data_IF_557959653069
#
_entry.id   IF_557959653069
#
_cell.length_a   1.000
_cell.length_b   1.000
_cell.length_c   1.000
_cell.angle_alpha   90.00
_cell.angle_beta   90.00
_cell.angle_gamma   90.00
#
_symmetry.space_group_name_H-M   'P 1'
#
loop_
_entity.id
_entity.type
_entity.pdbx_description
1 polymer ?
#
# COMPACT_ATOMS: atom_id res chain seq x y z
N UNK A 1 -31.15 1.76 25.95
CA UNK A 1 -30.82 0.37 26.05
C UNK A 1 -29.14 0.34 25.29
N UNK A 2 -28.41 -0.29 25.90
CA UNK A 2 -27.17 -0.32 25.35
C UNK A 2 -26.73 -1.78 24.96
N UNK A 3 -27.31 -1.39 23.59
CA UNK A 3 -26.88 -3.09 22.67
C UNK A 3 -25.36 -3.43 22.84
N UNK A 4 -24.52 -2.73 23.40
CA UNK A 4 -23.01 -3.21 23.11
C UNK A 4 -22.80 -4.12 24.42
N UNK A 5 -23.67 -3.77 25.49
CA UNK A 5 -23.38 -4.29 27.12
C UNK A 5 -24.30 -5.51 26.39
N UNK A 6 -25.08 -6.11 25.70
CA UNK A 6 -25.57 -7.52 25.72
C UNK A 6 -24.74 -8.51 24.66
N UNK A 7 -24.67 -7.55 23.45
CA UNK A 7 -22.85 -8.07 22.64
C UNK A 7 -22.08 -8.46 22.96
N UNK A 8 -21.49 -7.90 24.30
CA UNK A 8 -20.21 -8.31 25.28
C UNK A 8 -20.40 -10.08 25.93
N UNK A 9 -21.47 -9.44 26.42
CA UNK A 9 -22.17 -10.97 27.35
C UNK A 9 -22.27 -12.03 26.71
N UNK A 10 -22.86 -11.68 25.35
CA UNK A 10 -23.08 -13.27 24.62
C UNK A 10 -21.32 -13.66 24.02
N UNK A 11 -20.44 -12.36 23.97
CA UNK A 11 -19.22 -13.19 23.01
C UNK A 11 -18.66 -14.03 24.46
N UNK A 12 -18.74 -13.61 25.46
CA UNK A 12 -18.16 -13.81 26.63
C UNK A 12 -18.25 -15.05 27.42
N UNK A 13 -19.92 -15.52 26.65
CA UNK A 13 -20.28 -16.90 27.52
C UNK A 13 -20.31 -17.92 25.78
N UNK A 14 -19.49 -17.62 24.69
CA UNK A 14 -19.63 -18.90 24.00
C UNK A 14 -18.19 -19.73 24.24
N UNK A 15 -18.93 -21.11 24.34
CA UNK A 15 -17.67 -22.00 24.90
C UNK A 15 -16.67 -22.37 23.13
N UNK A 16 -15.70 -22.36 23.51
CA UNK A 16 -14.54 -22.61 22.62
C UNK A 16 -15.00 -24.04 21.97
N UNK A 17 -15.38 -24.36 20.98
CA UNK A 17 -15.64 -25.69 20.05
C UNK A 17 -14.18 -26.49 20.41
N UNK A 18 -14.67 -27.71 20.42
CA UNK A 18 -13.91 -28.96 21.37
C UNK A 18 -12.79 -28.95 19.73
N UNK A 19 -13.00 -28.58 18.16
CA UNK A 19 -12.51 -28.55 17.21
C UNK A 19 -11.01 -27.81 17.58
N UNK A 20 -11.00 -26.55 17.83
CA UNK A 20 -9.79 -25.93 17.89
C UNK A 20 -8.43 -26.38 18.50
N UNK A 21 -8.86 -27.12 19.60
CA UNK A 21 -8.02 -27.58 20.95
C UNK A 21 -6.95 -28.42 19.59
N UNK A 22 -7.76 -29.85 18.71
CA UNK A 22 -6.95 -30.83 17.90
C UNK A 22 -6.14 -30.05 16.66
N UNK A 23 -6.84 -29.06 16.25
CA UNK A 23 -6.15 -27.94 15.11
C UNK A 23 -4.29 -27.28 15.94
N UNK A 24 -4.66 -26.59 16.86
CA UNK A 24 -3.54 -26.16 17.80
C UNK A 24 -2.23 -27.14 18.27
N UNK A 25 -2.89 -27.74 18.95
CA UNK A 25 -1.67 -28.80 19.24
C UNK A 25 -1.31 -29.73 17.92
N UNK A 26 -1.72 -30.05 16.65
CA UNK A 26 -1.82 -30.32 15.00
C UNK A 26 -0.08 -29.11 14.81
N UNK A 27 -0.85 -27.61 14.76
CA UNK A 27 0.12 -26.73 14.19
C UNK A 27 1.45 -26.82 15.48
N UNK A 28 0.96 -26.64 16.51
CA UNK A 28 2.17 -27.04 17.20
C UNK A 28 3.17 -28.14 17.10
N UNK A 29 2.73 -29.43 17.10
CA UNK A 29 3.54 -30.47 16.40
C UNK A 29 4.22 -30.41 14.96
N UNK A 30 3.66 -29.74 13.88
CA UNK A 30 4.51 -29.08 12.74
C UNK A 30 5.46 -28.31 12.74
N UNK A 31 4.95 -27.32 13.95
CA UNK A 31 6.35 -26.52 13.70
C UNK A 31 7.29 -26.97 14.59
N UNK A 32 7.61 -27.88 15.59
CA UNK A 32 8.48 -28.56 16.63
C UNK A 32 9.19 -29.23 15.46
N UNK A 33 8.40 -30.63 14.55
CA UNK A 33 8.81 -31.04 13.60
C UNK A 33 9.68 -30.49 12.23
N UNK A 34 9.66 -29.15 12.20
CA UNK A 34 10.25 -28.33 11.12
C UNK A 34 11.47 -28.12 11.44
N UNK A 35 11.84 -27.97 13.05
CA UNK A 35 13.08 -27.61 13.61
C UNK A 35 14.17 -28.36 13.34
N UNK A 36 14.35 -30.26 13.36
CA UNK A 36 15.01 -31.08 13.08
C UNK A 36 15.47 -31.69 12.10
N UNK A 37 15.67 -31.06 11.01
CA UNK A 37 15.80 -31.50 9.52
C UNK A 37 16.82 -30.53 8.84
N UNK A 38 18.08 -30.49 9.46
CA UNK A 38 18.96 -29.18 8.62
C UNK A 38 20.64 -30.21 8.60
N UNK A 39 20.46 -31.45 8.31
CA UNK A 39 21.71 -32.30 7.85
C UNK A 39 21.42 -33.06 6.25
N UNK A 40 22.25 -32.71 5.49
CA UNK A 40 22.45 -34.22 4.46
C UNK A 40 21.60 -34.26 3.28
N UNK A 41 21.73 -34.03 2.06
CA UNK A 41 21.97 -34.36 1.07
C UNK A 41 21.83 -33.83 0.10
N UNK A 42 22.93 -33.50 -1.01
CA UNK A 42 22.77 -33.74 -2.56
C UNK A 42 21.91 -34.77 -3.54
N UNK A 43 21.56 -34.48 -4.31
CA UNK A 43 21.47 -34.78 -5.74
C UNK A 43 20.23 -34.42 -6.76
N UNK A 44 20.66 -34.23 -8.15
CA UNK A 44 20.23 -33.51 -9.05
C UNK A 44 18.37 -33.62 -9.81
N UNK A 45 17.71 -32.78 -10.51
CA UNK A 45 17.16 -32.73 -11.62
C UNK A 45 15.46 -33.34 -11.51
N UNK A 46 14.88 -32.13 -12.40
CA UNK A 46 13.73 -32.35 -12.99
C UNK A 46 12.31 -32.18 -12.22
N UNK A 47 11.40 -31.84 -11.67
CA UNK A 47 10.63 -30.70 -12.44
C UNK A 47 10.03 -29.57 -11.60
N UNK A 48 10.15 -28.77 -12.00
CA UNK A 48 9.90 -27.40 -11.28
C UNK A 48 8.58 -26.78 -11.06
N UNK A 49 7.93 -27.56 -10.10
CA UNK A 49 6.63 -26.82 -9.63
C UNK A 49 7.37 -25.11 -8.88
N UNK A 50 6.98 -24.26 -9.26
CA UNK A 50 7.05 -23.25 -8.33
C UNK A 50 6.51 -22.71 -7.17
N UNK A 51 7.09 -22.73 -6.12
CA UNK A 51 6.52 -22.89 -4.82
C UNK A 51 5.73 -21.23 -4.46
N UNK A 52 5.65 -20.35 -5.57
CA UNK A 52 5.24 -18.96 -5.61
C UNK A 52 3.50 -18.78 -5.71
N UNK A 53 2.59 -20.00 -5.76
CA UNK A 53 1.60 -19.87 -5.61
C UNK A 53 1.05 -20.49 -4.10
N UNK A 54 1.72 -21.63 -3.10
CA UNK A 54 2.26 -21.42 -1.94
C UNK A 54 2.01 -20.36 -0.92
N UNK A 55 3.31 -19.37 -1.23
CA UNK A 55 4.06 -18.41 -0.81
C UNK A 55 3.55 -17.41 -0.95
N UNK A 56 2.56 -16.81 -1.68
CA UNK A 56 1.50 -15.66 -1.92
C UNK A 56 0.50 -15.83 -0.87
N UNK A 57 -0.31 -17.16 -0.84
CA UNK A 57 -1.27 -17.34 0.46
C UNK A 57 -0.88 -17.12 1.51
N UNK A 58 0.01 -18.05 1.92
CA UNK A 58 0.68 -17.55 3.42
C UNK A 58 1.25 -16.43 3.72
N UNK A 59 2.01 -15.76 2.65
CA UNK A 59 2.58 -14.00 2.79
C UNK A 59 1.09 -13.39 2.98
N UNK A 60 -0.05 -13.30 1.77
CA UNK A 60 -0.73 -12.66 2.02
C UNK A 60 -1.88 -12.43 3.54
N UNK A 61 -1.98 -14.20 4.16
CA UNK A 61 -2.48 -14.17 5.33
C UNK A 61 -1.40 -13.93 6.65
N UNK A 62 -0.36 -13.91 6.48
CA UNK A 62 0.91 -13.40 7.57
C UNK A 62 0.78 -11.88 7.51
N UNK A 63 0.80 -10.92 6.23
CA UNK A 63 0.50 -9.87 6.41
C UNK A 63 -0.49 -9.35 6.67
N UNK A 64 -1.89 -10.11 6.36
CA UNK A 64 -3.22 -9.50 7.06
C UNK A 64 -2.95 -9.37 7.84
N UNK A 65 -2.33 -10.76 8.87
CA UNK A 65 -2.30 -10.96 10.76
C UNK A 65 -1.25 -10.21 11.40
N UNK A 66 0.02 -9.65 10.72
CA UNK A 66 0.56 -8.74 10.91
C UNK A 66 0.04 -7.36 10.88
N UNK A 67 -0.53 -6.42 9.73
CA UNK A 67 -0.99 -5.51 9.75
C UNK A 67 -2.42 -5.05 10.35
N UNK A 68 -3.15 -6.22 11.06
CA UNK A 68 -4.09 -6.26 11.60
C UNK A 68 -3.51 -6.51 13.62
N UNK A 69 -2.42 -7.71 13.24
CA UNK A 69 -2.20 -7.59 14.60
C UNK A 69 -1.05 -6.20 15.00
N UNK A 70 -0.73 -5.23 14.36
CA UNK A 70 0.10 -3.85 14.50
C UNK A 70 -0.98 -2.97 14.95
N UNK A 71 -2.16 -3.18 14.38
CA UNK A 71 -3.43 -2.32 14.12
C UNK A 71 -4.39 -2.54 15.59
N UNK A 72 -4.23 -4.04 15.75
CA UNK A 72 -5.24 -4.17 17.19
C UNK A 72 -4.21 -4.73 18.55
N UNK A 73 -3.16 -4.84 18.75
CA UNK A 73 -2.39 -4.79 19.69
C UNK A 73 -3.45 -4.45 21.59
N UNK A 74 -3.84 -5.39 21.94
CA UNK A 74 -5.05 -4.83 23.45
C UNK A 74 -3.26 -4.39 23.99
N UNK A 75 -2.06 -4.39 24.33
CA UNK A 75 -0.57 -3.37 24.77
C UNK A 75 -0.64 -2.30 24.32
N UNK A 76 -1.47 -1.80 23.30
CA UNK A 76 -1.32 -0.25 22.82
C UNK A 76 -2.96 0.51 23.44
N UNK A 77 -4.29 -0.59 23.18
CA UNK A 77 -5.55 0.08 23.68
C UNK A 77 -6.00 0.24 25.08
N UNK A 78 -4.42 -0.33 25.99
CA UNK A 78 -4.50 -0.24 27.47
C UNK A 78 -3.68 0.99 27.84
N UNK A 79 -2.65 1.64 26.67
CA UNK A 79 -1.61 2.72 26.91
C UNK A 79 -2.60 4.12 26.60
N UNK A 80 -3.78 3.99 26.23
CA UNK A 80 -5.00 5.14 25.30
C UNK A 80 -5.31 5.44 26.59
N UNK A 81 -5.88 4.86 27.53
CA UNK A 81 -6.02 5.25 28.99
C UNK A 81 -5.57 6.22 29.72
N UNK A 82 -4.09 6.13 29.83
CA UNK A 82 -3.42 6.60 30.84
C UNK A 82 -2.13 8.19 30.16
N UNK A 83 -2.76 8.21 28.84
CA UNK A 83 -1.88 9.41 28.49
C UNK A 83 -1.94 10.99 28.92
N UNK A 84 -1.48 11.46 29.46
CA UNK A 84 -1.91 13.17 29.61
C UNK A 84 -2.10 13.81 28.27
N UNK A 85 -2.96 14.51 28.23
CA UNK A 85 -3.04 15.22 27.11
C UNK A 85 -1.91 16.10 26.25
N UNK A 86 -0.91 15.15 25.32
CA UNK A 86 -0.27 15.84 24.71
C UNK A 86 -0.52 15.75 23.33
N UNK A 87 -0.14 16.33 22.76
CA UNK A 87 -0.57 16.81 21.21
C UNK A 87 -1.68 15.99 20.46
N UNK A 88 -2.01 16.18 19.04
CA UNK A 88 -3.07 15.88 18.57
C UNK A 88 -2.33 14.31 18.16
N UNK A 89 -2.66 12.89 18.90
CA UNK A 89 -2.36 11.80 18.28
C UNK A 89 -2.85 11.71 16.69
N UNK A 90 -2.00 11.77 16.07
CA UNK A 90 -2.82 11.28 14.62
C UNK A 90 -2.46 9.74 14.20
N UNK A 91 -3.57 9.21 14.00
CA UNK A 91 -3.47 7.46 13.35
C UNK A 91 -4.45 7.53 12.00
N UNK A 92 -3.70 6.44 11.00
CA UNK A 92 -3.78 6.18 9.62
C UNK A 92 -4.35 4.77 9.62
N UNK A 93 -5.87 4.46 9.80
CA UNK A 93 -6.75 3.30 9.81
C UNK A 93 -7.21 3.11 8.46
N UNK A 94 -6.83 1.83 8.51
CA UNK A 94 -8.76 0.90 7.51
C UNK A 94 -9.26 1.30 7.74
N UNK A 95 -10.46 2.14 7.33
CA UNK A 95 -11.39 1.72 8.17
C UNK A 95 -12.82 0.95 7.39
N UNK A 96 -12.77 1.09 5.63
CA UNK A 96 -13.28 0.59 4.78
C UNK A 96 -12.58 -0.75 4.04
N UNK A 97 -12.83 -2.06 3.89
CA UNK A 97 -12.28 -2.99 2.71
C UNK A 97 -13.43 -3.27 1.87
N UNK A 98 -13.19 -3.53 0.77
CA UNK A 98 -14.13 -3.28 -0.41
C UNK A 98 -13.26 -4.98 -1.15
N UNK A 99 -14.57 -5.49 -1.51
CA UNK A 99 -13.81 -6.82 -1.92
C UNK A 99 -15.16 -7.31 -3.17
N UNK A 100 -15.02 -7.15 -4.48
CA UNK A 100 -15.34 -7.90 -5.28
C UNK A 100 -15.77 -8.60 -6.17
N UNK A 101 -15.67 -10.21 -5.90
CA UNK A 101 -15.16 -10.90 -7.00
C UNK A 101 -16.63 -11.94 -7.38
N UNK A 102 -16.19 -11.88 -8.97
CA UNK A 102 -17.07 -12.73 -9.86
C UNK A 102 -16.23 -13.97 -10.54
N UNK A 103 -16.84 -14.53 -11.72
CA UNK A 103 -16.07 -15.45 -12.23
C UNK A 103 -14.96 -15.33 -12.88
N UNK A 104 -14.77 -14.06 -13.50
CA UNK A 104 -13.83 -13.15 -14.27
C UNK A 104 -12.74 -12.71 -13.48
N UNK A 105 -13.10 -12.08 -12.78
CA UNK A 105 -12.56 -10.72 -12.08
C UNK A 105 -12.23 -11.27 -10.54
N UNK A 106 -11.53 -10.35 -9.53
CA UNK A 106 -11.52 -9.90 -8.51
C UNK A 106 -10.85 -8.17 -8.27
N UNK A 107 -11.73 -7.64 -7.43
CA UNK A 107 -11.18 -5.94 -6.93
C UNK A 107 -11.43 -6.41 -5.65
N UNK A 108 -10.16 -5.81 -5.21
CA UNK A 108 -10.04 -4.97 -3.78
C UNK A 108 -9.29 -3.80 -3.71
N UNK A 109 -10.31 -3.22 -3.02
CA UNK A 109 -9.59 -1.92 -2.12
C UNK A 109 -9.44 -1.92 -0.57
N UNK A 110 -8.49 -0.65 -0.20
CA UNK A 110 -8.44 -0.38 1.35
C UNK A 110 -8.53 1.28 1.13
N UNK A 111 -9.07 1.31 1.97
CA UNK A 111 -9.65 2.95 2.10
C UNK A 111 -9.05 2.99 3.21
N UNK A 112 -7.76 3.72 3.45
CA UNK A 112 -7.33 4.26 4.79
C UNK A 112 -8.05 5.69 5.09
N UNK A 113 -8.56 6.05 6.33
CA UNK A 113 -8.98 6.69 7.27
C UNK A 113 -7.94 7.53 8.36
N UNK A 114 -7.60 8.64 8.14
CA UNK A 114 -6.77 9.47 8.85
C UNK A 114 -7.60 10.43 10.10
N UNK A 115 -7.38 9.73 11.21
CA UNK A 115 -8.09 10.04 12.79
C UNK A 115 -7.29 10.97 13.38
N UNK A 116 -7.85 11.77 14.13
CA UNK A 116 -6.72 13.00 14.54
C UNK A 116 -7.59 13.21 16.05
N UNK A 117 -7.24 13.26 16.55
CA UNK A 117 -7.58 13.81 18.61
C UNK A 117 -7.18 15.64 18.38
N UNK A 118 -8.00 16.34 17.77
CA UNK A 118 -7.44 17.95 18.08
C UNK A 118 -9.09 18.09 18.70
N UNK A 119 -8.82 19.84 19.68
CA UNK A 119 -9.59 20.61 19.82
C UNK A 119 -9.73 21.58 18.43
N UNK A 120 -9.41 21.81 17.70
CA UNK A 120 -9.54 23.10 16.62
C UNK A 120 -10.31 22.22 15.33
N UNK A 121 -11.34 22.51 15.28
CA UNK A 121 -12.56 22.39 14.42
C UNK A 121 -11.93 22.79 12.71
N UNK A 122 -11.22 23.47 12.88
CA UNK A 122 -10.75 23.96 11.47
C UNK A 122 -9.51 22.54 10.54
N UNK A 123 -9.14 22.36 12.01
CA UNK A 123 -8.07 21.07 11.47
C UNK A 123 -9.05 19.65 10.86
N UNK A 124 -9.57 19.96 12.07
CA UNK A 124 -10.84 18.34 11.61
C UNK A 124 -11.43 18.92 10.81
N UNK A 125 -11.80 20.10 10.02
CA UNK A 125 -12.67 19.71 9.06
C UNK A 125 -11.85 19.53 8.13
N UNK A 126 -10.80 20.12 7.44
CA UNK A 126 -9.53 20.01 6.77
C UNK A 126 -8.99 18.76 6.57
N UNK A 127 -8.54 18.07 7.94
CA UNK A 127 -8.41 16.05 7.62
C UNK A 127 -9.88 15.34 7.24
N UNK A 128 -11.11 15.87 7.71
CA UNK A 128 -11.93 15.41 7.06
C UNK A 128 -12.67 14.84 5.84
N UNK A 129 -12.14 16.89 4.68
CA UNK A 129 -12.41 17.20 3.75
C UNK A 129 -11.38 16.26 2.68
N UNK A 130 -9.85 15.85 3.38
CA UNK A 130 -8.54 15.04 2.78
C UNK A 130 -9.36 13.84 2.51
N UNK A 131 -9.88 12.95 3.81
CA UNK A 131 -10.47 11.73 3.82
C UNK A 131 -11.59 11.65 3.11
N UNK A 132 -12.61 12.09 3.09
CA UNK A 132 -13.31 12.43 1.51
C UNK A 132 -13.31 12.21 0.23
N UNK A 133 -12.03 13.34 -0.16
CA UNK A 133 -10.86 13.41 -1.31
C UNK A 133 -10.44 11.63 -1.55
N UNK A 134 -9.79 11.24 -0.62
CA UNK A 134 -9.11 10.01 -0.83
C UNK A 134 -10.65 8.58 -0.97
N UNK A 135 -11.54 8.81 -0.37
CA UNK A 135 -12.53 7.95 -0.38
C UNK A 135 -13.32 8.25 -1.70
N UNK A 136 -13.42 9.52 -2.47
CA UNK A 136 -13.55 9.86 -3.64
C UNK A 136 -12.74 8.65 -4.67
N UNK A 137 -11.33 9.12 -4.86
CA UNK A 137 -10.40 8.42 -5.45
C UNK A 137 -10.54 7.01 -5.37
N UNK A 138 -10.41 6.67 -4.09
CA UNK A 138 -10.65 5.35 -4.09
C UNK A 138 -11.73 4.31 -4.95
N UNK A 139 -12.89 5.02 -4.72
CA UNK A 139 -14.23 4.85 -5.59
C UNK A 139 -14.41 5.22 -6.86
N UNK A 140 -13.66 5.89 -6.94
CA UNK A 140 -13.65 6.35 -8.50
C UNK A 140 -12.28 5.30 -9.32
N UNK A 141 -11.01 4.86 -8.69
CA UNK A 141 -9.99 4.08 -9.38
C UNK A 141 -10.82 2.53 -9.10
N UNK A 142 -11.67 2.07 -8.61
CA UNK A 142 -12.56 1.02 -8.38
C UNK A 142 -13.65 0.63 -9.58
N UNK A 143 -14.06 1.74 -9.75
CA UNK A 143 -15.22 2.02 -11.04
C UNK A 143 -14.14 2.22 -12.22
N UNK A 144 -13.09 2.58 -12.50
CA UNK A 144 -12.21 2.60 -13.75
C UNK A 144 -12.19 1.08 -14.19
N UNK A 145 -11.52 0.20 -12.92
CA UNK A 145 -11.03 -0.92 -12.86
C UNK A 145 -12.00 -1.43 -13.76
N UNK A 146 -13.47 -1.36 -13.00
CA UNK A 146 -14.35 -2.63 -13.27
C UNK A 146 -14.76 -1.95 -15.04
N UNK A 147 -15.14 -0.79 -15.24
CA UNK A 147 -15.25 -0.62 -16.61
C UNK A 147 -13.88 -1.06 -17.88
N UNK A 148 -12.72 -0.75 -17.35
CA UNK A 148 -11.67 -1.35 -17.85
C UNK A 148 -11.62 -3.22 -17.95
N UNK A 149 -12.60 -3.99 -16.97
CA UNK A 149 -12.37 -5.30 -17.66
C UNK A 149 -13.57 -5.80 -18.32
N UNK A 150 -14.74 -5.05 -18.38
CA UNK A 150 -15.89 -4.70 -18.78
C UNK A 150 -14.97 -5.01 -20.45
N UNK A 151 -14.79 -3.98 -20.82
CA UNK A 151 -14.35 -3.31 -22.02
C UNK A 151 -13.42 -4.70 -22.92
N UNK A 152 -11.86 -4.97 -22.04
CA UNK A 152 -11.73 -5.86 -22.08
C UNK A 152 -12.37 -7.29 -22.61
N UNK A 153 -13.09 -7.64 -21.44
CA UNK A 153 -13.67 -8.98 -21.92
C UNK A 153 -14.74 -8.82 -23.24
N UNK A 154 -15.20 -7.64 -23.67
CA UNK A 154 -16.42 -7.63 -25.09
C UNK A 154 -15.00 -7.62 -25.98
N UNK A 155 -13.74 -6.76 -26.02
CA UNK A 155 -12.77 -6.78 -27.17
C UNK A 155 -12.95 -8.58 -27.08
N UNK A 156 -12.34 -8.78 -25.85
CA UNK A 156 -11.71 -10.70 -26.05
C UNK A 156 -12.87 -11.82 -26.92
N UNK A 157 -14.18 -11.30 -26.48
CA UNK A 157 -15.58 -12.58 -26.91
C UNK A 157 -15.52 -12.11 -28.49
N UNK A 158 -15.31 -10.62 -28.87
CA UNK A 158 -15.33 -10.31 -30.27
C UNK A 158 -14.00 -10.45 -31.09
N UNK A 159 -12.87 -11.05 -30.53
CA UNK A 159 -11.36 -12.02 -31.20
C UNK A 159 -11.53 -12.94 -31.50
N UNK A 160 -13.34 -14.13 -31.15
CA UNK A 160 -13.29 -15.52 -31.18
C UNK A 160 -13.03 -15.88 -29.41
N UNK A 161 -12.49 -14.91 -28.84
CA UNK A 161 -12.28 -15.87 -27.75
C UNK A 161 -14.14 -16.34 -26.57
N UNK A 162 -13.61 -17.34 -26.04
CA UNK A 162 -14.91 -17.27 -25.27
C UNK A 162 -15.06 -17.07 -23.51
N UNK A 163 -16.29 -16.94 -23.24
CA UNK A 163 -16.14 -16.69 -21.97
C UNK A 163 -15.90 -17.22 -20.66
N UNK A 164 -15.25 -18.70 -21.11
CA UNK A 164 -14.55 -19.49 -20.18
C UNK A 164 -13.06 -19.70 -19.99
N UNK A 165 -12.69 -19.34 -20.85
CA UNK A 165 -11.15 -18.79 -21.44
C UNK A 165 -10.77 -17.26 -20.83
N UNK A 166 -11.96 -16.48 -21.07
CA UNK A 166 -11.71 -15.20 -20.46
C UNK A 166 -11.68 -15.46 -18.48
N UNK A 167 -12.79 -15.94 -18.06
CA UNK A 167 -12.64 -16.18 -16.91
C UNK A 167 -11.60 -17.13 -16.25
N UNK A 168 -10.13 -17.92 -16.84
CA UNK A 168 -9.32 -18.55 -16.65
C UNK A 168 -8.24 -17.10 -16.69
N UNK A 169 -8.51 -16.34 -17.09
CA UNK A 169 -7.37 -15.09 -16.67
C UNK A 169 -7.37 -14.69 -15.71
N UNK A 170 -8.49 -14.95 -14.75
CA UNK A 170 -8.58 -14.47 -13.08
C UNK A 170 -7.40 -13.20 -12.83
N UNK A 171 -8.74 -12.30 -13.83
CA UNK A 171 -8.07 -10.47 -13.66
C UNK A 171 -8.58 -10.38 -12.32
N UNK A 172 -7.32 -9.47 -11.95
CA UNK A 172 -6.91 -9.12 -10.29
C UNK A 172 -6.62 -7.64 -10.32
N UNK A 173 -7.62 -6.24 -9.67
CA UNK A 173 -6.91 -5.30 -9.55
C UNK A 173 -7.46 -4.73 -7.72
N UNK A 174 -6.30 -3.71 -7.63
CA UNK A 174 -5.93 -3.73 -6.03
C UNK A 174 -6.07 -2.01 -5.92
N UNK A 175 -6.41 -1.57 -5.14
CA UNK A 175 -6.10 -0.32 -4.42
C UNK A 175 -5.30 -0.54 -2.82
N UNK A 176 -4.33 0.09 -3.13
CA UNK A 176 -3.84 -0.09 -1.37
C UNK A 176 -3.29 1.32 -0.99
N UNK A 177 -2.66 0.89 -0.09
CA UNK A 177 -2.13 2.09 0.65
C UNK A 177 -1.01 1.99 1.32
N UNK A 178 0.40 2.47 1.61
CA UNK A 178 0.86 2.53 2.30
C UNK A 178 1.49 4.30 3.33
N UNK A 179 1.78 3.55 4.94
CA UNK A 179 2.52 4.60 5.26
C UNK A 179 3.73 4.59 5.21
N UNK A 180 4.28 5.73 4.65
CA UNK A 180 5.27 5.94 4.37
C UNK A 180 5.94 6.63 5.76
N UNK A 181 5.22 7.78 6.45
CA UNK A 181 5.78 8.44 7.86
C UNK A 181 4.28 8.46 8.27
N UNK A 182 4.58 8.37 10.03
CA UNK A 182 3.60 8.55 10.68
C UNK A 182 4.26 9.30 12.36
N UNK A 183 3.56 10.54 12.32
CA UNK A 183 4.51 11.11 13.80
C UNK A 183 2.89 11.76 14.78
N UNK A 184 2.96 12.76 15.71
CA UNK A 184 1.84 13.14 15.90
C UNK A 184 1.68 14.64 15.69
N UNK A 185 2.37 15.26 14.67
CA UNK A 185 2.54 16.45 13.58
C UNK A 185 2.29 15.87 11.83
N UNK A 186 2.76 14.77 11.29
CA UNK A 186 2.54 14.80 10.13
C UNK A 186 2.25 13.28 9.54
N UNK A 187 1.48 13.15 8.87
CA UNK A 187 1.53 11.83 8.27
C UNK A 187 1.42 12.10 6.59
N UNK A 188 2.30 10.64 6.09
CA UNK A 188 2.20 10.63 5.04
C UNK A 188 1.99 9.22 4.04
N UNK A 189 0.95 9.52 3.35
CA UNK A 189 0.31 7.66 2.54
C UNK A 189 1.27 8.43 1.25
N UNK A 190 1.23 7.03 0.43
CA UNK A 190 0.74 6.74 -0.89
C UNK A 190 -0.11 5.42 -1.15
N UNK A 191 -0.80 6.07 -1.62
CA UNK A 191 -2.26 5.42 -2.33
C UNK A 191 -1.65 4.37 -3.45
N UNK A 192 -1.72 2.95 -3.75
CA UNK A 192 -1.64 2.82 -5.56
C UNK A 192 -2.76 2.08 -5.75
N UNK A 193 -3.10 1.88 -7.24
CA UNK A 193 -3.78 1.37 -8.36
C UNK A 193 -3.07 0.81 -8.87
N UNK A 194 -2.90 -1.19 -9.23
CA UNK A 194 -2.64 -1.51 -10.07
C UNK A 194 -3.56 -3.13 -10.43
N UNK A 195 -3.31 -3.61 -11.57
CA UNK A 195 -3.55 -4.85 -11.72
C UNK A 195 -2.80 -5.68 -12.66
N UNK A 196 -3.10 -7.30 -12.54
CA UNK A 196 -2.19 -8.27 -12.69
C UNK A 196 -2.51 -8.24 -14.56
N UNK A 197 -2.81 -7.49 -15.35
CA UNK A 197 -3.44 -8.00 -16.67
C UNK A 197 -2.94 -7.50 -17.50
N UNK A 198 -2.39 -6.28 -17.57
CA UNK A 198 -1.94 -5.03 -17.63
C UNK A 198 -0.12 -4.84 -17.56
N UNK A 199 0.77 -4.66 -17.79
CA UNK A 199 2.15 -4.51 -18.06
C UNK A 199 2.03 -2.85 -17.95
N UNK A 200 0.89 -2.04 -17.81
CA UNK A 200 0.77 -0.85 -17.35
C UNK A 200 1.30 -0.19 -16.13
N UNK A 201 2.02 0.94 -16.28
CA UNK A 201 1.97 1.62 -14.62
C UNK A 201 0.62 1.29 -13.55
N UNK A 202 1.97 0.96 -12.53
CA UNK A 202 1.00 1.52 -11.10
C UNK A 202 0.92 2.79 -11.28
N UNK A 203 -0.38 3.43 -10.62
CA UNK A 203 -0.84 4.68 -10.61
C UNK A 203 -0.82 4.70 -8.86
N UNK A 204 0.11 6.02 -8.21
CA UNK A 204 0.27 6.54 -7.51
C UNK A 204 -0.04 7.43 -6.86
N UNK A 205 -0.91 7.81 -6.09
CA UNK A 205 -1.53 8.64 -5.19
C UNK A 205 -0.66 9.02 -4.09
N UNK A 206 -0.31 10.80 -3.88
CA UNK A 206 0.52 11.08 -2.62
C UNK A 206 0.17 11.86 -1.77
N UNK A 207 -0.22 11.65 -0.39
CA UNK A 207 -0.91 12.75 0.50
C UNK A 207 0.16 12.76 1.71
N UNK A 208 0.82 13.71 1.71
CA UNK A 208 2.02 14.45 2.75
C UNK A 208 1.40 15.40 3.68
N UNK A 209 0.96 14.97 4.67
CA UNK A 209 -0.43 16.24 5.55
C UNK A 209 0.26 16.34 6.95
N UNK A 210 0.44 17.77 7.14
CA UNK A 210 0.57 18.31 8.33
C UNK A 210 -1.02 18.62 9.37
N UNK A 211 -0.37 17.93 10.30
CA UNK A 211 -2.13 17.40 11.28
C UNK A 211 -2.07 18.80 12.08
N UNK A 212 -1.10 19.52 12.02
CA UNK A 212 -1.66 20.92 12.89
C UNK A 212 -2.25 21.45 12.14
N UNK A 213 -2.06 21.67 10.85
CA UNK A 213 -2.73 23.20 9.88
C UNK A 213 -3.67 22.61 9.48
N UNK A 214 -3.70 20.58 9.13
CA UNK A 214 -4.50 20.63 7.73
C UNK A 214 -4.34 20.31 6.59
N UNK A 215 -3.21 21.13 6.60
CA UNK A 215 -2.76 21.68 4.88
C UNK A 215 -1.90 20.18 4.59
N UNK A 216 -1.97 20.09 3.12
CA UNK A 216 -0.99 19.18 2.53
C UNK A 216 0.24 19.73 2.28
N UNK A 217 1.82 19.40 2.72
CA UNK A 217 2.73 19.64 1.95
C UNK A 217 3.45 19.41 0.70
N UNK A 218 3.84 20.82 -0.09
CA UNK A 218 4.35 20.89 -0.67
C UNK A 218 5.90 20.45 -0.75
N UNK A 219 6.73 20.39 -2.02
CA UNK A 219 8.05 19.95 -1.96
C UNK A 219 9.12 21.05 -1.57
N UNK A 220 8.44 22.89 -1.90
CA UNK A 220 8.78 23.85 -1.47
C UNK A 220 8.50 24.00 0.38
N UNK A 221 7.72 23.20 1.14
CA UNK A 221 8.04 23.20 2.28
C UNK A 221 9.01 22.23 2.95
N UNK A 222 9.50 22.09 2.15
CA UNK A 222 10.85 21.39 2.88
C UNK A 222 12.15 21.59 1.97
N UNK A 223 12.15 22.31 1.04
CA UNK A 223 13.21 22.76 0.21
C UNK A 223 13.87 23.91 -0.15
N UNK A 224 12.70 24.78 0.48
CA UNK A 224 12.11 26.38 0.64
C UNK A 224 11.85 26.40 -1.35
N UNK A 225 11.91 28.20 -1.28
CA UNK A 225 11.97 29.35 -2.50
C UNK A 225 12.36 27.94 -3.86
N UNK A 226 13.73 27.46 -3.60
CA UNK A 226 14.80 26.78 -4.89
C UNK A 226 14.18 25.91 -5.41
N UNK A 227 13.14 24.77 -4.75
CA UNK A 227 12.82 23.60 -4.71
C UNK A 227 12.96 22.84 -6.01
N UNK A 228 12.50 23.42 -6.56
CA UNK A 228 12.53 23.04 -8.26
C UNK A 228 14.32 22.49 -8.59
N UNK A 229 15.47 23.63 -8.45
CA UNK A 229 16.58 23.80 -8.82
C UNK A 229 17.05 22.39 -7.65
N UNK A 230 17.00 22.73 -6.40
CA UNK A 230 17.51 21.51 -5.20
C UNK A 230 17.36 20.08 -5.83
N UNK A 231 15.86 19.59 -6.18
CA UNK A 231 15.70 18.57 -6.46
C UNK A 231 16.52 18.47 -8.00
N UNK A 232 16.19 19.66 -9.07
CA UNK A 232 16.98 18.55 -10.54
C UNK A 232 18.02 18.21 -10.14
N UNK A 233 19.16 19.31 -9.47
CA UNK A 233 20.21 18.89 -9.58
C UNK A 233 20.69 17.54 -8.44
N UNK A 234 20.06 17.31 -7.28
CA UNK A 234 20.01 16.04 -6.74
C UNK A 234 19.82 15.02 -7.67
N UNK A 235 18.73 14.75 -8.25
CA UNK A 235 18.12 14.04 -9.35
C UNK A 235 18.72 13.17 -10.19
N UNK A 236 19.28 14.93 -11.17
CA UNK A 236 20.49 14.44 -12.21
C UNK A 236 21.91 13.68 -11.42
N UNK A 237 22.47 14.38 -10.40
CA UNK A 237 23.04 13.62 -9.75
C UNK A 237 22.98 12.07 -9.34
N UNK A 238 22.18 11.35 -9.12
CA UNK A 238 21.64 10.10 -8.45
C UNK A 238 21.52 9.30 -9.63
N UNK A 239 20.83 10.20 -10.25
CA UNK A 239 20.54 9.53 -12.13
C UNK A 239 21.88 8.76 -12.47
N UNK A 240 23.05 10.05 -12.76
CA UNK A 240 24.46 10.01 -12.85
C UNK A 240 24.92 8.94 -11.99
N UNK A 241 24.76 8.55 -10.97
CA UNK A 241 25.39 7.76 -9.95
C UNK A 241 25.17 6.37 -10.08
N UNK A 242 23.92 5.67 -10.14
CA UNK A 242 22.80 5.19 -10.84
C UNK A 242 23.40 4.48 -12.36
N UNK A 243 23.05 5.52 -13.02
CA UNK A 243 24.21 4.66 -14.38
C UNK A 243 25.60 4.22 -15.05
N UNK A 244 26.56 5.12 -13.26
CA UNK A 244 28.16 4.54 -13.42
C UNK A 244 28.03 2.88 -12.47
N UNK A 245 26.94 2.83 -11.74
CA UNK A 245 27.57 2.30 -10.66
C UNK A 245 27.12 1.17 -10.52
N UNK A 246 26.66 0.27 -9.54
CA UNK A 246 25.75 -1.17 -9.58
C UNK A 246 25.02 -1.22 -10.14
N UNK A 247 23.99 -0.71 -10.30
CA UNK A 247 22.62 -0.09 -10.65
C UNK A 247 22.96 -0.68 -12.59
N UNK A 248 23.62 -0.18 -12.75
CA UNK A 248 23.85 0.03 -14.13
C UNK A 248 22.13 0.70 -15.21
N UNK A 249 21.37 1.38 -14.10
CA UNK A 249 20.22 1.78 -14.73
C UNK A 249 20.84 2.40 -16.17
N UNK A 250 19.56 2.59 -17.38
CA UNK A 250 19.55 3.38 -18.61
C UNK A 250 18.15 4.11 -18.41
N UNK A 251 18.44 5.75 -17.91
CA UNK A 251 17.56 6.63 -18.21
C UNK A 251 17.31 6.69 -19.53
N UNK A 252 16.12 7.25 -19.99
CA UNK A 252 15.79 7.85 -21.55
C UNK A 252 16.63 9.58 -21.62
N UNK A 253 16.92 9.33 -22.22
CA UNK A 253 17.74 10.89 -23.29
C UNK A 253 16.66 11.95 -24.00
N UNK A 254 17.31 13.21 -23.81
CA UNK A 254 16.85 14.01 -24.86
C UNK A 254 15.15 14.53 -24.48
N UNK A 255 13.83 14.29 -25.35
CA UNK A 255 12.68 14.36 -25.45
C UNK A 255 12.33 13.24 -24.24
N UNK A 256 12.29 12.12 -24.13
CA UNK A 256 12.33 11.43 -23.28
C UNK A 256 12.92 10.91 -21.73
N UNK A 257 14.33 11.70 -21.68
CA UNK A 257 14.58 11.85 -20.40
C UNK A 257 13.79 12.93 -19.53
N UNK A 258 14.33 12.39 -18.13
CA UNK A 258 13.89 13.62 -16.80
C UNK A 258 14.72 15.01 -17.80
N UNK A 259 13.68 16.05 -17.40
CA UNK A 259 14.10 17.34 -17.22
C UNK A 259 14.41 18.36 -16.79
N UNK A 260 12.43 18.88 -15.46
CA UNK A 260 12.09 18.92 -14.30
C UNK A 260 11.47 18.26 -13.38
N UNK A 261 11.55 18.52 -12.15
CA UNK A 261 9.65 18.45 -11.43
C UNK A 261 9.11 19.64 -12.09
N UNK A 262 8.17 19.57 -11.36
CA UNK A 262 6.63 20.48 -10.89
C UNK A 262 6.23 20.93 -9.51
N UNK A 263 5.19 21.56 -9.51
CA UNK A 263 4.30 21.12 -8.73
C UNK A 263 3.36 20.28 -8.74
N UNK A 264 3.23 19.19 -9.36
CA UNK A 264 2.58 18.18 -9.85
C UNK A 264 3.28 16.86 -9.89
N UNK A 265 4.36 17.01 -9.56
CA UNK A 265 5.36 15.89 -9.42
C UNK A 265 5.21 14.95 -7.96
N UNK A 266 4.68 13.79 -7.65
CA UNK A 266 4.54 12.99 -6.88
C UNK A 266 5.49 12.56 -6.05
N UNK A 267 5.47 12.55 -5.02
CA UNK A 267 6.56 12.46 -4.07
C UNK A 267 6.01 12.24 -2.34
N UNK A 268 6.82 11.25 -1.39
CA UNK A 268 6.49 10.85 -0.33
C UNK A 268 7.49 11.86 0.85
N UNK A 269 7.11 11.51 2.17
CA UNK A 269 8.15 11.76 3.30
C UNK A 269 8.71 10.55 3.72
N UNK A 270 9.63 10.23 3.53
CA UNK A 270 10.43 9.20 4.24
C UNK A 270 10.75 9.09 5.51
N UNK A 271 10.71 7.89 6.12
CA UNK A 271 10.83 7.88 7.82
C UNK A 271 12.34 8.89 8.07
N UNK A 272 13.31 8.82 7.62
CA UNK A 272 14.43 10.47 8.14
C UNK A 272 13.67 11.67 7.81
N UNK A 273 12.78 11.79 7.75
CA UNK A 273 11.37 13.18 7.43
C UNK A 273 12.11 14.05 5.66
N UNK A 274 12.68 13.14 4.69
CA UNK A 274 13.27 13.88 3.65
C UNK A 274 12.12 13.82 2.26
N UNK A 275 11.86 14.50 1.72
CA UNK A 275 10.69 14.25 0.68
C UNK A 275 11.28 12.66 -0.48
N UNK A 276 10.64 12.24 -1.18
CA UNK A 276 11.01 11.53 -2.20
C UNK A 276 10.35 11.38 -3.24
N UNK A 277 11.58 11.99 -4.29
CA UNK A 277 10.61 12.34 -5.65
C UNK A 277 10.25 10.66 -6.21
N UNK A 278 8.86 10.77 -7.12
CA UNK A 278 8.98 9.23 -7.04
C UNK A 278 8.18 9.63 -8.52
N UNK A 279 9.38 8.64 -9.60
CA UNK A 279 8.47 8.87 -11.37
C UNK A 279 8.04 7.15 -11.27
N UNK A 280 6.91 7.20 -12.20
CA UNK A 280 6.00 6.09 -12.77
C UNK A 280 6.80 5.37 -13.44
N UNK A 281 6.24 4.07 -13.73
CA UNK A 281 7.01 3.17 -14.62
C UNK A 281 6.76 3.84 -15.83
N UNK A 282 8.21 3.78 -17.11
CA UNK A 282 8.31 4.42 -18.23
C UNK A 282 8.23 5.95 -18.28
N UNK A 283 8.37 6.62 -17.13
CA UNK A 283 7.93 7.74 -17.36
C UNK A 283 9.72 8.66 -17.19
N UNK A 284 10.77 7.62 -17.08
CA UNK A 284 11.78 8.27 -17.19
C UNK A 284 12.91 7.40 -17.60
N UNK A 285 12.66 6.22 -17.83
CA UNK A 285 13.60 4.95 -17.88
C UNK A 285 12.63 3.59 -18.53
N UNK A 286 12.95 2.78 -19.12
CA UNK A 286 12.50 1.92 -19.16
C UNK A 286 11.80 1.04 -18.03
N UNK A 287 10.71 0.45 -18.72
CA UNK A 287 9.59 -0.49 -17.64
C UNK A 287 10.59 -1.42 -16.68
N UNK A 288 11.44 -1.70 -17.09
CA UNK A 288 12.59 -3.25 -16.48
C UNK A 288 12.54 -2.65 -15.35
N UNK A 289 12.72 -1.46 -14.90
CA UNK A 289 13.30 -0.61 -13.76
C UNK A 289 12.61 -0.43 -12.64
N UNK A 290 11.65 -0.43 -13.30
CA UNK A 290 10.35 0.03 -12.48
C UNK A 290 9.92 1.75 -12.32
N UNK A 291 9.34 1.94 -10.52
CA UNK A 291 8.94 3.15 -10.15
C UNK A 291 10.44 3.37 -9.94
N UNK A 292 10.81 4.94 -10.31
CA UNK A 292 12.16 5.42 -10.06
C UNK A 292 11.64 6.53 -8.91
N UNK A 293 12.26 6.19 -7.61
CA UNK A 293 12.61 6.93 -6.47
C UNK A 293 13.90 7.75 -5.79
N UNK A 294 13.82 9.12 -5.98
CA UNK A 294 14.86 9.56 -5.33
C UNK A 294 14.51 10.82 -4.34
N UNK A 295 15.59 10.07 -3.02
CA UNK A 295 15.41 10.87 -1.85
C UNK A 295 16.22 12.10 -2.06
N UNK A 296 15.58 13.42 -1.52
CA UNK A 296 15.73 14.83 -1.87
C UNK A 296 16.58 15.25 -0.97
N UNK A 297 17.76 15.11 -0.92
CA UNK A 297 18.95 15.48 0.05
C UNK A 297 19.47 17.23 -0.31
N UNK A 298 19.09 18.21 0.29
CA UNK A 298 19.82 19.71 -0.15
C UNK A 298 21.59 19.50 0.24
#
# INVERSE_FOLDING_TARGET
MNHFKLSKQKYQRMEVPKELEGRVNQTIANFEAGKSSQSQRKINKKHRFSHAAISSMAAAAAFAVLVVGLNTSQAFAMTLGDLPVVGAIAKVLTVREYEKSNEDMTITAQVPEIIIDSDNDEVKNAISDINAEIDALVKKHIKLEEENIMEYKEAYLETSGTEEEFAEKNLKANVTYEIKKQTDTMVSIVISSGQNWRNVSQEQFFYNINLVTGKQYTLKDFLGENYITIANDSIKRQMKEREQGKEEIKYFKEEGGFQSIDNTTGFYINQAGNPVVVFARYEIAPGAYGIQEFEIIP
#
